data_IF_559468614801
#
_entry.id   IF_559468614801
#
_cell.length_a   1.000
_cell.length_b   1.000
_cell.length_c   1.000
_cell.angle_alpha   90.00
_cell.angle_beta   90.00
_cell.angle_gamma   90.00
#
_symmetry.space_group_name_H-M   'P 1'
#
loop_
_entity.id
_entity.type
_entity.pdbx_description
1 polymer ?
#
# COMPACT_ATOMS: atom_id res chain seq x y z
N UNK A 1 -30.88 19.84 55.96
CA UNK A 1 -30.55 18.92 54.67
C UNK A 1 -29.92 19.86 53.46
N UNK A 2 -29.03 18.86 53.00
CA UNK A 2 -28.45 19.52 52.30
C UNK A 2 -28.32 19.52 50.46
N UNK A 3 -29.21 20.02 50.11
CA UNK A 3 -29.87 19.86 48.92
C UNK A 3 -28.99 20.00 47.67
N UNK A 4 -29.51 19.02 47.00
CA UNK A 4 -28.56 18.64 45.59
C UNK A 4 -29.22 19.64 44.48
N UNK A 5 -28.32 20.53 44.16
CA UNK A 5 -28.52 21.49 43.08
C UNK A 5 -28.16 21.32 41.90
N UNK A 6 -27.22 20.59 41.07
CA UNK A 6 -26.82 20.27 40.28
C UNK A 6 -25.91 19.38 39.79
N UNK A 7 -25.67 18.70 38.77
CA UNK A 7 -24.62 17.66 38.48
C UNK A 7 -24.01 18.24 37.32
N UNK A 8 -22.21 17.72 37.24
CA UNK A 8 -21.71 18.74 36.25
C UNK A 8 -20.86 17.01 35.49
N UNK A 9 -20.28 16.94 34.53
CA UNK A 9 -19.54 15.76 33.93
C UNK A 9 -18.01 16.79 33.65
N UNK A 10 -16.75 17.40 34.44
CA UNK A 10 -15.60 17.71 34.06
C UNK A 10 -15.05 16.96 33.17
N UNK A 11 -14.55 17.22 32.01
CA UNK A 11 -13.68 16.49 31.34
C UNK A 11 -13.07 15.74 31.39
N UNK A 12 -12.46 14.60 31.10
CA UNK A 12 -11.71 13.45 31.51
C UNK A 12 -10.19 13.72 31.07
N UNK A 13 -9.62 13.09 32.22
CA UNK A 13 -7.77 12.95 31.76
C UNK A 13 -7.33 11.67 31.53
N UNK A 14 -6.91 10.95 30.75
CA UNK A 14 -7.43 11.76 29.32
C UNK A 14 -8.62 11.89 28.53
N UNK A 15 -8.43 12.94 27.81
CA UNK A 15 -9.56 13.44 27.11
C UNK A 15 -9.52 12.61 25.81
N UNK A 16 -8.39 12.17 25.43
CA UNK A 16 -8.88 11.16 23.87
C UNK A 16 -8.03 10.02 24.50
N UNK A 17 -9.11 8.74 24.01
CA UNK A 17 -8.00 7.33 23.81
C UNK A 17 -8.49 6.76 22.64
N UNK A 18 -7.80 5.48 22.57
CA UNK A 18 -7.94 4.71 20.91
C UNK A 18 -8.60 3.52 21.10
N UNK A 19 -8.82 3.24 20.05
CA UNK A 19 -9.79 1.73 20.17
C UNK A 19 -9.46 0.62 21.19
N UNK A 20 -9.61 -0.07 21.23
CA UNK A 20 -9.05 -1.23 22.11
C UNK A 20 -8.28 -2.09 20.93
N UNK A 21 -6.94 -2.72 21.94
CA UNK A 21 -6.04 -2.81 21.35
C UNK A 21 -5.38 -2.24 20.12
N UNK A 22 -5.78 -0.75 20.15
CA UNK A 22 -5.18 -0.12 19.47
C UNK A 22 -3.78 0.28 19.60
N UNK A 23 -3.19 0.11 20.74
CA UNK A 23 -1.65 0.35 21.07
C UNK A 23 -0.89 1.57 21.57
N UNK A 24 -2.11 2.21 22.46
CA UNK A 24 -2.67 3.44 22.51
C UNK A 24 -2.63 3.06 24.51
N UNK A 25 -3.49 4.80 25.36
CA UNK A 25 -4.33 4.67 26.16
C UNK A 25 -5.29 4.13 25.89
N UNK A 26 -6.39 3.08 25.91
CA UNK A 26 -7.88 2.34 25.74
C UNK A 26 -8.73 1.97 27.12
N UNK A 27 -8.26 3.54 27.69
CA UNK A 27 -9.84 3.93 28.96
C UNK A 27 -9.30 4.97 29.07
N UNK A 28 -10.39 5.50 30.21
CA UNK A 28 -10.33 6.75 31.10
C UNK A 28 -11.20 6.91 32.04
N UNK A 29 -11.38 7.55 33.02
CA UNK A 29 -12.06 7.76 34.20
C UNK A 29 -13.08 9.05 33.79
N UNK A 30 -14.44 8.75 34.08
CA UNK A 30 -15.31 9.71 33.86
C UNK A 30 -16.25 9.66 34.95
N UNK A 31 -15.89 10.97 35.51
CA UNK A 31 -16.40 11.48 36.96
C UNK A 31 -17.96 12.65 37.18
N UNK A 32 -18.72 12.30 37.95
CA UNK A 32 -19.73 13.16 37.77
C UNK A 32 -19.71 14.25 39.10
N UNK A 33 -19.86 14.94 39.12
CA UNK A 33 -19.60 16.12 40.50
C UNK A 33 -20.98 16.52 40.64
N UNK A 34 -21.58 16.45 42.37
CA UNK A 34 -22.71 17.08 42.09
C UNK A 34 -22.53 17.82 43.61
N UNK A 35 -23.14 18.79 43.31
CA UNK A 35 -23.20 20.40 43.79
C UNK A 35 -24.49 20.79 44.80
N UNK A 36 -24.01 21.21 46.08
CA UNK A 36 -24.91 21.75 46.64
C UNK A 36 -25.63 23.07 46.04
N UNK A 37 -26.54 23.77 46.62
CA UNK A 37 -27.28 24.79 46.66
C UNK A 37 -26.02 26.14 46.84
N UNK A 38 -24.87 25.66 47.52
CA UNK A 38 -24.01 27.11 47.67
C UNK A 38 -22.37 26.45 46.68
N UNK A 39 -22.59 25.73 45.72
CA UNK A 39 -21.60 25.46 44.87
C UNK A 39 -20.26 24.53 45.44
N UNK A 40 -20.75 23.87 46.44
CA UNK A 40 -19.86 22.87 47.14
C UNK A 40 -20.02 21.43 47.20
N UNK A 41 -19.16 20.86 46.96
CA UNK A 41 -19.37 18.97 46.56
C UNK A 41 -20.28 18.33 48.00
N UNK A 42 -21.70 17.75 47.49
CA UNK A 42 -22.03 17.00 48.08
C UNK A 42 -21.59 16.23 49.28
N UNK A 43 -21.40 16.06 50.22
CA UNK A 43 -20.70 15.52 51.21
C UNK A 43 -21.64 14.32 51.36
N UNK A 44 -23.03 13.94 50.96
CA UNK A 44 -24.14 12.83 51.27
C UNK A 44 -23.83 12.14 49.84
N UNK A 45 -23.52 10.74 50.19
CA UNK A 45 -23.71 9.79 49.34
C UNK A 45 -25.13 9.73 48.23
N UNK A 46 -24.92 10.01 47.04
CA UNK A 46 -26.24 9.69 46.08
C UNK A 46 -26.06 9.06 44.75
N UNK A 47 -26.81 8.44 44.47
CA UNK A 47 -26.68 7.37 43.51
C UNK A 47 -27.07 8.19 42.20
N UNK A 48 -25.52 8.09 41.26
CA UNK A 48 -25.94 8.22 39.86
C UNK A 48 -25.46 7.33 39.12
N UNK A 49 -26.81 7.60 38.07
CA UNK A 49 -26.64 6.85 36.58
C UNK A 49 -25.91 7.01 35.78
N UNK A 50 -24.85 6.38 34.80
CA UNK A 50 -23.94 7.24 34.52
C UNK A 50 -24.81 6.34 32.58
N UNK A 51 -24.72 6.43 31.47
CA UNK A 51 -25.37 5.96 30.64
C UNK A 51 -24.57 6.34 29.42
N UNK A 52 -24.42 5.54 28.11
CA UNK A 52 -23.50 5.57 27.42
C UNK A 52 -24.65 5.94 25.94
N UNK A 53 -24.50 6.80 25.12
CA UNK A 53 -25.65 7.16 24.12
C UNK A 53 -25.12 8.19 22.96
N UNK A 54 -24.76 8.02 21.97
CA UNK A 54 -24.56 6.78 21.35
C UNK A 54 -24.01 5.53 21.84
N UNK A 55 -23.82 4.34 21.94
CA UNK A 55 -22.81 3.57 22.57
C UNK A 55 -22.35 2.81 21.29
N UNK A 56 -20.82 3.24 20.82
CA UNK A 56 -19.74 2.71 20.21
C UNK A 56 -19.82 1.42 20.37
N UNK A 57 -19.50 0.57 18.78
CA UNK A 57 -19.37 -0.76 18.99
C UNK A 57 -18.34 -1.16 20.05
N UNK A 58 -18.66 -2.31 20.90
CA UNK A 58 -17.45 -2.65 22.10
C UNK A 58 -17.24 -1.91 23.59
N UNK A 59 -17.76 -0.54 23.05
CA UNK A 59 -17.62 0.15 23.91
C UNK A 59 -18.52 0.00 25.44
N UNK A 60 -17.32 -0.10 26.72
CA UNK A 60 -18.35 0.04 28.32
C UNK A 60 -18.08 1.02 29.10
N UNK A 61 -18.59 0.63 30.55
CA UNK A 61 -18.72 1.35 31.60
C UNK A 61 -18.19 0.57 32.40
N UNK A 62 -17.12 0.13 33.92
CA UNK A 62 -16.19 -0.54 34.08
C UNK A 62 -16.24 -2.19 34.58
N UNK A 63 -17.17 -2.83 33.44
CA UNK A 63 -17.48 -3.89 33.10
C UNK A 63 -17.86 -4.09 32.02
N UNK A 64 -17.27 -5.14 30.98
CA UNK A 64 -17.42 -5.65 29.67
C UNK A 64 -19.61 -5.19 29.20
N UNK A 65 -20.04 -5.41 28.63
CA UNK A 65 -21.15 -5.26 28.29
C UNK A 65 -22.20 -4.30 28.97
N UNK A 66 -21.50 -3.38 29.89
CA UNK A 66 -22.32 -2.25 30.50
C UNK A 66 -22.56 -0.85 30.27
N UNK A 67 -23.30 -0.42 29.07
CA UNK A 67 -23.62 0.92 28.86
C UNK A 67 -24.19 1.57 29.75
N UNK A 68 -24.73 0.98 31.00
CA UNK A 68 -25.38 2.13 31.48
C UNK A 68 -25.20 1.46 33.12
N UNK A 69 -24.47 1.95 34.10
CA UNK A 69 -24.28 2.22 35.31
C UNK A 69 -24.23 2.89 36.55
N UNK A 70 -25.18 2.60 37.58
CA UNK A 70 -25.37 2.73 39.12
C UNK A 70 -24.24 3.01 39.99
N UNK A 71 -23.79 4.37 39.76
CA UNK A 71 -22.49 4.70 41.34
C UNK A 71 -22.58 5.45 42.39
N UNK A 72 -22.54 4.98 43.61
CA UNK A 72 -23.01 5.82 44.41
C UNK A 72 -21.53 7.12 44.86
N UNK A 73 -21.76 8.55 44.41
CA UNK A 73 -21.03 9.43 45.04
C UNK A 73 -20.30 9.43 46.51
N UNK A 74 -18.80 9.18 46.39
CA UNK A 74 -17.94 9.89 47.72
C UNK A 74 -17.43 11.05 47.54
N UNK A 75 -18.05 12.02 48.63
CA UNK A 75 -17.85 12.56 48.76
C UNK A 75 -18.18 13.50 47.50
N UNK A 76 -19.27 13.50 46.81
CA UNK A 76 -19.76 14.31 45.72
C UNK A 76 -19.47 13.97 44.76
N UNK A 77 -18.58 13.04 44.25
CA UNK A 77 -17.91 12.52 43.34
C UNK A 77 -18.29 11.01 42.75
N UNK A 78 -18.91 10.77 41.77
CA UNK A 78 -18.86 9.53 41.53
C UNK A 78 -18.24 9.31 40.10
N UNK A 79 -17.43 8.06 40.25
CA UNK A 79 -16.28 7.93 39.04
C UNK A 79 -16.67 6.38 38.59
N UNK A 80 -16.71 6.70 36.80
CA UNK A 80 -17.01 5.24 36.55
C UNK A 80 -15.63 5.48 35.28
N UNK A 81 -15.52 3.90 34.87
CA UNK A 81 -13.81 3.51 34.22
C UNK A 81 -14.72 3.78 32.66
N UNK A 82 -14.20 4.13 31.73
CA UNK A 82 -14.27 4.18 30.31
C UNK A 82 -13.76 3.32 29.59
N UNK A 83 -13.71 2.16 28.97
CA UNK A 83 -13.21 1.30 28.17
C UNK A 83 -13.41 1.58 26.92
N UNK A 84 -12.67 1.19 25.83
CA UNK A 84 -13.21 1.77 24.19
C UNK A 84 -13.25 0.26 23.80
N UNK A 85 -13.56 0.17 22.90
CA UNK A 85 -14.59 -0.98 21.95
C UNK A 85 -13.54 -0.84 20.48
N UNK A 86 -14.63 -0.95 19.48
CA UNK A 86 -13.33 -1.34 17.97
C UNK A 86 -13.95 -0.50 17.27
N UNK A 87 -14.79 0.84 17.12
CA UNK A 87 -15.22 1.87 16.72
C UNK A 87 -15.05 2.82 17.26
N UNK A 88 -13.81 4.40 16.54
CA UNK A 88 -13.98 5.21 16.89
C UNK A 88 -14.85 6.17 16.52
N UNK A 89 -14.68 7.31 17.70
CA UNK A 89 -16.00 8.51 17.89
C UNK A 89 -15.94 9.39 19.11
N UNK A 90 -16.79 10.34 19.43
CA UNK A 90 -16.97 11.18 20.57
C UNK A 90 -17.80 9.80 21.11
N UNK A 91 -17.10 10.01 22.38
CA UNK A 91 -18.46 9.48 23.15
C UNK A 91 -19.33 10.31 24.44
N UNK A 92 -20.70 10.23 24.13
CA UNK A 92 -21.25 10.92 25.05
C UNK A 92 -22.02 10.19 26.08
N UNK A 93 -21.62 11.31 27.23
CA UNK A 93 -21.96 10.66 28.61
C UNK A 93 -23.00 11.04 28.90
N UNK A 94 -23.99 10.63 29.20
CA UNK A 94 -25.52 11.06 29.96
C UNK A 94 -24.97 10.71 31.58
N UNK A 95 -25.20 11.55 32.39
CA UNK A 95 -25.08 11.29 33.93
C UNK A 95 -26.93 11.80 34.51
N UNK A 96 -27.62 11.26 35.66
CA UNK A 96 -28.68 11.57 35.92
C UNK A 96 -28.45 11.03 37.63
N UNK A 97 -28.87 11.48 38.46
CA UNK A 97 -28.91 11.84 39.93
C UNK A 97 -30.43 11.95 40.21
N UNK A 98 -30.87 10.82 40.99
CA UNK A 98 -31.99 10.61 41.73
C UNK A 98 -31.87 10.78 43.26
N UNK A 99 -32.27 12.13 43.74
CA UNK A 99 -32.83 12.23 45.00
C UNK A 99 -33.71 12.16 46.25
N UNK A 100 -33.52 11.95 47.58
CA UNK A 100 -35.07 11.78 48.41
C UNK A 100 -35.41 13.09 48.20
N UNK A 101 -34.62 14.50 47.81
CA UNK A 101 -35.25 15.90 47.87
C UNK A 101 -35.26 16.34 46.73
N UNK A 102 -34.87 15.75 45.22
CA UNK A 102 -35.43 16.42 44.23
C UNK A 102 -37.15 15.47 44.26
N UNK A 103 -37.24 14.50 44.84
CA UNK A 103 -38.93 14.25 45.05
C UNK A 103 -39.66 14.77 45.76
N UNK A 104 -38.78 15.87 46.66
CA UNK A 104 -39.88 16.47 48.05
C UNK A 104 -40.03 17.96 47.06
N UNK A 105 -39.15 19.29 46.26
CA UNK A 105 -38.91 19.69 45.36
C UNK A 105 -39.66 19.63 44.38
N UNK A 106 -39.56 18.72 43.33
CA UNK A 106 -39.98 18.50 42.39
C UNK A 106 -40.95 17.63 42.47
N UNK A 107 -42.65 18.11 42.18
CA UNK A 107 -43.43 17.53 42.16
C UNK A 107 -43.46 16.50 40.46
N UNK A 108 -42.65 16.52 39.79
CA UNK A 108 -42.22 15.66 38.89
C UNK A 108 -41.26 14.65 38.79
N UNK A 109 -40.61 14.36 39.96
CA UNK A 109 -39.14 13.41 40.25
C UNK A 109 -38.71 13.41 38.95
N UNK A 110 -38.31 14.55 38.28
CA UNK A 110 -37.13 14.87 37.27
C UNK A 110 -35.68 14.42 37.91
N UNK A 111 -34.90 13.55 37.21
CA UNK A 111 -33.90 13.46 37.93
C UNK A 111 -32.60 14.48 37.25
N UNK A 112 -31.88 14.82 37.92
CA UNK A 112 -30.44 16.02 37.76
C UNK A 112 -30.06 15.22 36.60
N UNK A 113 -29.99 16.16 35.43
CA UNK A 113 -29.41 15.54 34.27
C UNK A 113 -28.22 16.32 34.19
N UNK A 114 -26.70 15.35 33.52
CA UNK A 114 -25.52 16.48 32.94
C UNK A 114 -25.11 15.09 31.72
N UNK A 115 -25.22 15.80 30.21
CA UNK A 115 -25.08 15.48 29.07
C UNK A 115 -23.48 16.40 28.91
N UNK A 116 -22.50 15.38 28.08
CA UNK A 116 -21.72 16.19 27.65
C UNK A 116 -20.54 14.88 26.76
N UNK A 117 -19.29 15.44 25.80
CA UNK A 117 -18.92 14.51 25.23
C UNK A 117 -17.22 14.45 25.80
N UNK A 118 -17.26 13.72 27.31
CA UNK A 118 -15.69 13.91 27.82
C UNK A 118 -14.69 13.28 26.79
N UNK A 119 -14.75 12.60 26.23
CA UNK A 119 -13.37 12.01 25.63
C UNK A 119 -14.09 11.78 23.98
N UNK A 120 -13.05 11.87 23.30
CA UNK A 120 -12.92 11.12 21.93
C UNK A 120 -11.64 9.50 21.91
N UNK A 121 -12.69 8.83 21.38
CA UNK A 121 -11.70 7.22 21.19
C UNK A 121 -11.96 7.40 19.52
N UNK A 122 -9.87 7.70 19.23
CA UNK A 122 -9.36 7.95 18.13
C UNK A 122 -9.03 5.66 17.61
N UNK A 123 -8.71 6.27 15.96
CA UNK A 123 -8.61 4.86 15.69
C UNK A 123 -7.07 4.20 16.30
N UNK A 124 -6.89 3.04 15.95
CA UNK A 124 -5.76 2.54 16.11
C UNK A 124 -4.23 2.97 15.67
N UNK A 125 -3.08 2.42 16.03
CA UNK A 125 -2.20 2.62 14.92
C UNK A 125 -2.18 1.47 13.91
N UNK A 126 -1.61 1.78 12.98
CA UNK A 126 -1.20 1.25 11.54
C UNK A 126 -1.31 -0.41 11.87
N UNK A 127 -2.29 -1.23 11.26
CA UNK A 127 -1.97 -2.90 11.70
C UNK A 127 -2.17 -3.28 10.02
N UNK A 128 -2.79 -2.37 8.79
CA UNK A 128 -3.52 -3.13 7.78
C UNK A 128 -2.80 -1.78 6.48
N UNK A 129 -2.53 -2.60 5.22
CA UNK A 129 -1.81 -1.39 4.17
C UNK A 129 -2.06 -1.73 2.98
N UNK A 130 -3.41 -1.45 2.01
CA UNK A 130 -3.19 -2.11 0.97
C UNK A 130 -2.92 -0.80 0.14
N UNK A 131 -1.49 -1.14 -1.24
CA UNK A 131 -1.61 -0.21 -1.97
C UNK A 131 -1.26 -0.45 -3.63
N UNK A 132 -1.89 0.58 -4.43
CA UNK A 132 -2.38 0.75 -5.46
C UNK A 132 -2.32 1.56 -6.32
N UNK A 133 -2.07 1.23 -7.64
CA UNK A 133 -1.65 2.54 -8.86
C UNK A 133 -2.35 2.72 -10.05
N UNK A 134 -3.18 3.71 -10.89
CA UNK A 134 -3.56 3.40 -12.20
C UNK A 134 -2.81 4.47 -13.28
N UNK A 135 -2.64 2.79 -14.09
CA UNK A 135 -1.37 3.44 -14.84
C UNK A 135 -2.17 4.17 -15.91
N UNK A 136 -3.37 4.39 -16.28
CA UNK A 136 -4.19 4.87 -17.15
C UNK A 136 -4.53 6.45 -17.35
N UNK A 137 -4.15 7.02 -15.91
CA UNK A 137 -4.26 7.93 -15.11
C UNK A 137 -3.22 8.88 -15.19
N UNK A 138 -1.87 8.17 -15.93
CA UNK A 138 -0.77 8.51 -16.62
C UNK A 138 -0.80 10.37 -16.95
N UNK A 139 -0.19 11.10 -16.88
CA UNK A 139 0.13 12.63 -17.23
C UNK A 139 1.45 12.72 -17.38
N UNK A 140 1.73 13.40 -18.91
CA UNK A 140 2.64 13.87 -18.83
C UNK A 140 3.32 15.59 -18.15
N UNK A 141 4.50 15.44 -17.34
CA UNK A 141 4.75 16.65 -16.73
C UNK A 141 6.06 17.71 -17.23
N UNK A 142 5.96 17.67 -18.29
CA UNK A 142 7.63 18.18 -19.21
C UNK A 142 8.48 17.41 -18.93
N UNK A 143 9.38 18.37 -20.07
CA UNK A 143 11.14 18.14 -19.67
C UNK A 143 10.58 16.51 -20.02
N UNK A 144 10.15 15.48 -21.12
CA UNK A 144 10.58 13.98 -21.09
C UNK A 144 10.33 13.14 -20.02
N UNK A 145 9.33 14.17 -19.04
CA UNK A 145 8.72 12.69 -17.99
C UNK A 145 7.58 12.77 -18.24
N UNK A 146 7.25 11.99 -17.40
CA UNK A 146 5.68 11.32 -16.91
C UNK A 146 5.90 10.85 -15.39
N UNK A 147 3.85 11.29 -14.97
CA UNK A 147 3.83 10.78 -13.96
C UNK A 147 2.71 10.05 -13.62
N UNK A 148 2.98 9.19 -12.75
CA UNK A 148 1.25 8.42 -12.27
C UNK A 148 1.20 8.26 -10.73
N UNK A 149 0.14 9.27 -10.65
CA UNK A 149 -0.46 8.71 -9.12
C UNK A 149 -0.55 7.38 -8.71
N UNK A 150 -0.03 6.91 -7.39
CA UNK A 150 -0.07 5.88 -6.47
C UNK A 150 -0.64 5.82 -5.15
N UNK A 151 -1.16 5.06 -4.32
CA UNK A 151 -2.19 5.33 -3.37
C UNK A 151 -2.01 4.40 -2.49
N UNK A 152 -1.85 4.38 -0.95
CA UNK A 152 -2.44 3.81 0.18
C UNK A 152 -3.29 3.74 1.04
N UNK A 153 -4.13 2.93 1.04
CA UNK A 153 -4.83 3.20 2.31
C UNK A 153 -4.55 1.83 3.88
N UNK A 154 -4.62 3.01 4.97
CA UNK A 154 -4.23 2.36 5.90
C UNK A 154 -5.40 2.72 6.55
N UNK A 155 -5.17 1.17 7.67
CA UNK A 155 -6.12 0.65 8.56
C UNK A 155 -5.12 0.45 9.95
N UNK A 156 -5.77 0.72 11.07
CA UNK A 156 -5.64 -0.47 12.26
C UNK A 156 -6.44 -1.73 12.40
N UNK A 157 -6.03 -2.26 13.28
CA UNK A 157 -6.44 -3.92 13.38
C UNK A 157 -8.03 -3.82 13.39
N UNK A 158 -9.44 -2.70 13.65
CA UNK A 158 -10.72 -2.87 13.22
C UNK A 158 -11.02 -2.80 12.07
N UNK A 159 -10.04 -1.93 10.98
CA UNK A 159 -10.32 -1.71 9.85
C UNK A 159 -10.95 -0.35 9.83
N UNK A 160 -10.44 0.51 10.90
CA UNK A 160 -10.66 2.10 11.11
C UNK A 160 -9.68 2.49 10.25
N UNK A 161 -9.51 3.53 9.83
CA UNK A 161 -9.23 4.42 9.09
C UNK A 161 -8.17 5.20 9.97
N UNK A 162 -6.68 5.05 9.78
CA UNK A 162 -5.96 5.47 10.66
C UNK A 162 -6.15 7.15 10.89
N UNK A 163 -5.10 7.35 11.80
CA UNK A 163 -5.25 9.06 11.96
C UNK A 163 -4.46 9.94 10.85
N UNK A 164 -5.17 10.91 10.50
CA UNK A 164 -4.23 11.97 9.53
C UNK A 164 -2.78 12.44 9.64
N UNK A 165 -2.16 12.43 8.79
CA UNK A 165 -0.58 12.47 8.95
C UNK A 165 0.16 11.35 9.59
N UNK A 166 -0.28 10.34 9.04
CA UNK A 166 -0.01 9.07 9.19
C UNK A 166 1.20 8.89 8.37
N UNK A 167 2.38 8.67 8.52
CA UNK A 167 3.97 9.00 7.72
C UNK A 167 3.65 7.57 6.46
N UNK A 168 3.56 7.65 5.19
CA UNK A 168 3.48 6.33 4.15
C UNK A 168 5.09 6.62 4.06
N UNK A 169 5.87 5.62 3.56
CA UNK A 169 7.18 5.52 3.16
C UNK A 169 7.01 4.70 1.94
N UNK A 170 8.07 5.36 0.45
CA UNK A 170 7.84 4.84 -0.83
C UNK A 170 9.04 4.12 -1.35
N UNK A 171 9.22 3.52 -1.62
CA UNK A 171 10.18 2.67 -2.59
C UNK A 171 9.75 1.72 -3.76
N UNK A 172 10.56 2.04 -4.48
CA UNK A 172 10.95 1.61 -6.09
C UNK A 172 11.66 0.74 -6.57
N UNK A 173 11.97 -0.33 -6.76
CA UNK A 173 13.24 -1.09 -7.24
C UNK A 173 13.09 -2.08 -8.54
N UNK A 174 13.58 -1.57 -9.29
CA UNK A 174 13.69 -2.60 -10.74
C UNK A 174 13.25 -4.28 -10.48
N UNK A 175 12.60 -4.49 -10.82
CA UNK A 175 12.10 -6.22 -11.55
C UNK A 175 13.16 -6.84 -11.68
N UNK A 176 13.84 -7.87 -10.87
CA UNK A 176 15.07 -8.76 -11.24
C UNK A 176 14.61 -9.07 -12.71
N UNK A 177 15.30 -9.55 -13.84
CA UNK A 177 16.98 -9.35 -13.48
C UNK A 177 17.93 -8.19 -14.10
N UNK A 178 16.77 -6.79 -14.39
CA UNK A 178 17.50 -5.78 -14.36
C UNK A 178 17.36 -5.33 -12.89
N UNK A 179 18.32 -3.92 -12.80
CA UNK A 179 19.19 -4.04 -12.24
C UNK A 179 19.44 -1.87 -11.52
N UNK A 180 18.68 -1.79 -12.56
CA UNK A 180 18.60 -0.19 -13.33
C UNK A 180 16.89 0.23 -13.52
N UNK A 181 16.72 1.05 -12.91
CA UNK A 181 14.81 1.86 -14.08
C UNK A 181 15.41 3.28 -13.30
N UNK A 182 14.67 3.89 -14.43
CA UNK A 182 14.75 5.46 -15.19
C UNK A 182 13.47 5.73 -14.52
N UNK A 183 13.10 5.79 -13.22
CA UNK A 183 12.02 6.23 -12.57
C UNK A 183 12.53 5.84 -10.84
N UNK A 184 11.52 6.79 -10.66
CA UNK A 184 11.55 7.20 -9.03
C UNK A 184 9.65 7.52 -8.24
N UNK A 185 10.17 6.67 -7.13
CA UNK A 185 8.66 7.30 -6.40
C UNK A 185 9.22 8.50 -5.60
N UNK A 186 8.05 9.28 -5.28
CA UNK A 186 8.05 10.15 -4.35
C UNK A 186 8.05 9.36 -2.72
N UNK A 187 9.65 9.32 -1.74
CA UNK A 187 9.54 8.43 -1.22
C UNK A 187 8.98 9.22 0.31
N UNK A 188 8.13 9.88 0.09
CA UNK A 188 7.30 9.92 1.85
C UNK A 188 6.03 10.65 1.62
N UNK A 189 5.09 10.09 1.86
CA UNK A 189 3.75 10.91 2.08
C UNK A 189 3.02 10.63 3.63
N UNK A 190 1.62 11.05 3.50
CA UNK A 190 1.10 10.93 4.69
C UNK A 190 -0.54 10.69 4.38
N UNK A 191 -1.25 10.18 5.66
CA UNK A 191 -2.90 10.03 5.25
C UNK A 191 -3.27 11.21 4.93
N UNK A 192 -4.63 11.12 4.19
CA UNK A 192 -5.09 12.48 4.56
C UNK A 192 -3.92 13.29 3.29
N UNK A 193 -3.08 13.55 2.61
CA UNK A 193 -2.84 14.13 2.38
C UNK A 193 -3.47 14.36 0.38
N UNK A 194 -3.17 15.57 -0.27
CA UNK A 194 -3.83 15.53 -1.30
C UNK A 194 -3.52 15.11 -2.40
N UNK A 195 -3.79 14.46 -3.11
CA UNK A 195 -3.26 13.74 -4.70
C UNK A 195 -2.91 14.96 -5.44
N UNK A 196 -1.45 14.88 -6.08
CA UNK A 196 -1.10 15.96 -7.21
C UNK A 196 -1.80 15.76 -8.71
N UNK A 197 -2.45 14.50 -8.74
CA UNK A 197 -3.55 14.12 -10.22
C UNK A 197 -4.96 14.30 -9.44
N UNK A 198 -5.48 13.44 -8.45
CA UNK A 198 -6.29 13.33 -7.71
C UNK A 198 -6.95 14.59 -7.11
N UNK A 199 -6.35 15.07 -6.39
CA UNK A 199 -6.55 16.91 -6.42
C UNK A 199 -7.65 16.94 -4.66
N UNK A 200 -8.10 15.50 -4.49
CA UNK A 200 -8.60 15.56 -3.28
C UNK A 200 -8.31 14.74 -2.10
N UNK A 201 -8.03 15.42 -1.05
CA UNK A 201 -7.59 14.47 0.59
C UNK A 201 -8.82 13.23 0.42
N UNK A 202 -8.44 11.74 1.39
CA UNK A 202 -8.83 11.34 2.04
C UNK A 202 -8.68 10.41 2.85
N UNK A 203 -9.49 10.82 4.30
CA UNK A 203 -9.30 10.01 5.58
C UNK A 203 -8.67 8.64 5.17
N UNK A 204 -7.37 7.96 5.86
CA UNK A 204 -6.68 6.88 5.83
C UNK A 204 -6.21 6.74 4.58
N UNK A 205 -5.94 7.55 3.48
CA UNK A 205 -5.36 7.49 2.54
C UNK A 205 -3.95 8.49 2.62
N UNK A 206 -3.32 7.35 2.17
CA UNK A 206 -1.57 8.41 1.41
C UNK A 206 -1.64 8.11 0.43
N UNK A 207 -1.30 9.12 -0.49
CA UNK A 207 -1.14 9.39 -2.11
C UNK A 207 0.91 9.51 -2.32
N UNK A 208 1.07 9.00 -3.22
CA UNK A 208 2.38 9.14 -3.94
C UNK A 208 2.37 9.28 -5.37
N UNK A 209 3.09 9.54 -6.14
CA UNK A 209 3.94 9.56 -7.20
C UNK A 209 5.01 8.53 -8.09
N UNK A 210 4.72 8.08 -8.83
CA UNK A 210 6.09 7.44 -9.81
C UNK A 210 6.23 8.84 -10.38
N UNK A 211 7.09 8.62 -10.63
CA UNK A 211 7.85 9.78 -12.06
C UNK A 211 8.89 9.36 -13.00
N UNK A 212 8.84 9.06 -14.16
CA UNK A 212 9.70 8.51 -15.00
C UNK A 212 9.98 8.84 -16.23
N UNK A 213 11.21 8.89 -16.94
CA UNK A 213 11.58 8.87 -18.19
C UNK A 213 10.87 8.43 -19.50
N UNK A 214 11.07 8.95 -20.75
CA UNK A 214 10.80 7.86 -22.29
C UNK A 214 11.83 6.70 -21.80
N UNK A 215 12.82 6.21 -21.29
CA UNK A 215 13.59 4.72 -21.24
C UNK A 215 13.06 4.19 -20.48
N UNK A 216 12.38 4.59 -19.62
CA UNK A 216 11.94 3.69 -18.59
C UNK A 216 10.39 3.22 -19.16
N UNK A 217 9.87 3.80 -20.12
CA UNK A 217 8.47 2.99 -20.78
C UNK A 217 8.46 1.70 -21.00
N UNK A 218 7.58 1.22 -20.73
CA UNK A 218 7.49 -0.51 -20.79
C UNK A 218 8.17 -1.54 -19.70
N UNK A 219 9.67 -0.63 -18.93
CA UNK A 219 9.82 -1.22 -18.00
C UNK A 219 8.60 -1.65 -16.50
N UNK A 220 9.15 -2.66 -15.18
CA UNK A 220 7.91 -2.75 -14.90
C UNK A 220 9.49 -2.68 -13.24
N UNK A 221 8.71 -1.68 -12.71
CA UNK A 221 9.34 -1.19 -11.39
C UNK A 221 8.82 -2.20 -9.92
N UNK A 222 9.33 -2.45 -9.16
CA UNK A 222 8.43 -3.11 -7.80
C UNK A 222 7.90 -1.90 -7.12
N UNK A 223 7.16 -1.42 -6.97
CA UNK A 223 6.53 -0.43 -5.87
C UNK A 223 6.35 -1.05 -4.34
N UNK A 224 6.54 -0.29 -3.29
CA UNK A 224 6.07 -0.55 -2.03
C UNK A 224 5.87 0.47 -1.43
N UNK A 225 4.33 0.14 -0.51
CA UNK A 225 4.26 1.34 0.71
C UNK A 225 4.76 0.58 2.18
N UNK A 226 5.37 1.30 2.94
CA UNK A 226 5.52 1.15 3.91
C UNK A 226 5.42 1.90 5.08
N UNK A 227 4.54 1.94 6.39
CA UNK A 227 4.66 2.28 7.46
C UNK A 227 4.76 1.64 8.78
N UNK A 228 4.37 2.19 10.15
CA UNK A 228 5.08 1.74 11.78
C UNK A 228 3.52 1.56 12.00
N UNK A 229 3.31 0.23 12.15
CA UNK A 229 1.97 0.21 13.83
C UNK A 229 2.68 -0.11 15.41
N UNK A 230 1.56 -0.15 15.92
CA UNK A 230 1.75 -0.04 17.51
C UNK A 230 3.34 -1.09 17.72
N UNK A 231 4.29 -0.54 18.63
CA UNK A 231 5.53 -0.94 19.07
C UNK A 231 6.72 -0.62 17.67
N UNK A 232 6.38 0.17 16.95
CA UNK A 232 7.23 0.09 15.68
C UNK A 232 7.47 -1.54 14.69
N UNK A 233 6.30 -1.92 14.94
CA UNK A 233 5.99 -3.05 14.04
C UNK A 233 6.11 -2.64 12.11
N UNK A 234 6.50 -3.07 11.54
CA UNK A 234 6.76 -3.05 9.96
C UNK A 234 5.06 -3.19 9.46
N UNK A 235 4.54 -2.15 9.08
CA UNK A 235 3.41 -2.47 8.16
C UNK A 235 3.86 -2.19 6.78
N UNK A 236 3.46 -3.61 5.80
CA UNK A 236 4.07 -2.72 4.32
C UNK A 236 2.88 -3.50 3.41
N UNK A 237 3.06 -2.80 2.04
CA UNK A 237 2.29 -3.65 0.71
C UNK A 237 2.96 -3.09 -0.40
N UNK A 238 3.08 -4.20 -1.39
CA UNK A 238 3.24 -3.94 -2.52
C UNK A 238 2.12 -4.15 -3.82
N UNK A 239 2.06 -2.57 -4.43
CA UNK A 239 0.93 -2.12 -5.39
C UNK A 239 0.69 -3.27 -6.33
N UNK A 240 -0.59 -3.70 -6.90
CA UNK A 240 -0.75 -4.71 -7.74
C UNK A 240 -0.93 -5.97 -7.02
N UNK A 241 -2.02 -5.99 -6.21
CA UNK A 241 -2.36 -6.77 -5.16
C UNK A 241 -1.10 -7.91 -4.56
N UNK A 242 0.05 -7.06 -3.79
CA UNK A 242 1.34 -7.59 -2.96
C UNK A 242 2.04 -8.50 -4.41
N UNK A 243 1.80 -7.96 -5.05
CA UNK A 243 2.94 -8.47 -6.71
C UNK A 243 4.28 -7.34 -6.55
N UNK A 244 3.43 -6.26 -6.40
CA UNK A 244 4.60 -5.32 -7.08
C UNK A 244 4.85 -4.32 -7.84
N UNK A 245 4.46 -5.22 -9.19
CA UNK A 245 4.47 -4.86 -10.32
C UNK A 245 3.91 -3.55 -11.13
N UNK A 246 4.51 -2.32 -11.01
CA UNK A 246 4.33 -0.85 -11.41
C UNK A 246 4.37 -1.21 -13.26
N UNK A 247 3.58 -1.65 -13.95
CA UNK A 247 4.34 -1.36 -15.75
C UNK A 247 4.28 0.23 -15.72
N UNK A 248 5.50 0.72 -16.50
CA UNK A 248 5.59 2.69 -16.59
C UNK A 248 4.87 2.15 -18.08
N UNK A 249 3.33 3.29 -17.97
CA UNK A 249 2.55 3.63 -18.87
C UNK A 249 3.41 4.10 -19.99
N UNK A 250 2.53 3.74 -21.31
CA UNK A 250 3.23 4.72 -22.46
C UNK A 250 1.56 5.63 -22.68
N UNK A 251 2.33 6.80 -22.30
CA UNK A 251 1.05 8.05 -22.65
C UNK A 251 1.35 8.04 -24.14
N UNK A 252 -0.14 7.95 -24.84
CA UNK A 252 0.06 8.06 -26.26
C UNK A 252 0.98 8.84 -26.79
N UNK A 253 2.15 8.62 -27.22
CA UNK A 253 2.20 8.80 -28.56
C UNK A 253 2.66 7.99 -30.18
N UNK A 254 2.92 7.69 -31.10
CA UNK A 254 3.46 7.39 -32.12
C UNK A 254 3.67 6.26 -32.18
N UNK A 255 3.10 5.01 -32.87
CA UNK A 255 3.30 3.90 -33.32
C UNK A 255 3.34 3.66 -34.70
N UNK A 256 4.36 3.71 -35.51
CA UNK A 256 4.34 3.64 -36.74
C UNK A 256 5.08 2.25 -37.38
N UNK A 257 4.37 2.00 -38.37
CA UNK A 257 4.59 0.49 -38.79
C UNK A 257 5.30 0.81 -40.23
N UNK A 258 6.12 0.04 -40.47
CA UNK A 258 7.25 -0.02 -41.53
C UNK A 258 6.67 -1.55 -42.05
N UNK A 259 6.48 -1.64 -43.65
CA UNK A 259 6.31 -2.79 -43.92
C UNK A 259 7.22 -2.94 -45.57
N UNK A 260 8.13 -3.80 -45.95
CA UNK A 260 8.88 -4.05 -47.00
C UNK A 260 8.34 -3.89 -48.29
N UNK A 261 6.68 -4.00 -47.85
CA UNK A 261 5.82 -4.42 -49.26
C UNK A 261 4.32 -4.21 -48.52
N UNK A 262 4.13 -3.22 -49.57
CA UNK A 262 2.26 -2.63 -48.86
C UNK A 262 1.51 -3.61 -49.27
N UNK A 263 1.62 -4.45 -50.66
CA UNK A 263 0.86 -4.93 -51.24
C UNK A 263 1.70 -6.59 -51.99
N UNK A 264 0.40 -7.80 -51.78
CA UNK A 264 1.07 -9.13 -52.19
C UNK A 264 -0.36 -9.81 -52.99
N UNK A 265 -0.16 -9.93 -53.78
CA UNK A 265 -1.26 -11.13 -54.51
C UNK A 265 -1.12 -12.59 -54.25
N UNK A 266 -1.99 -12.98 -53.10
CA UNK A 266 -1.69 -14.56 -53.31
C UNK A 266 -1.98 -15.53 -54.37
N UNK A 267 -2.69 -14.98 -55.53
CA UNK A 267 -3.26 -15.74 -56.93
C UNK A 267 -1.95 -15.59 -57.69
N UNK A 268 -0.82 -14.72 -57.50
CA UNK A 268 0.70 -14.85 -58.74
C UNK A 268 1.78 -15.40 -57.90
N UNK A 269 1.42 -14.90 -56.72
CA UNK A 269 2.98 -14.85 -55.85
C UNK A 269 3.04 -16.08 -55.10
N UNK A 270 1.71 -16.86 -54.60
CA UNK A 270 1.63 -18.20 -53.44
C UNK A 270 0.93 -17.34 -52.13
N UNK A 271 1.17 -18.93 -51.76
CA UNK A 271 0.70 -18.43 -50.31
C UNK A 271 1.24 -19.93 -49.38
N UNK A 272 2.24 -19.48 -48.29
CA UNK A 272 2.50 -18.22 -47.33
C UNK A 272 3.03 -17.20 -48.17
N UNK A 273 2.40 -15.98 -47.67
CA UNK A 273 3.74 -14.60 -47.89
C UNK A 273 4.55 -14.41 -46.73
N UNK A 274 5.56 -14.43 -46.97
CA UNK A 274 6.89 -13.63 -45.49
C UNK A 274 6.88 -12.40 -46.24
N UNK A 275 6.48 -11.32 -44.97
CA UNK A 275 6.46 -9.98 -44.93
C UNK A 275 7.52 -9.30 -43.96
N UNK A 276 8.50 -8.28 -44.02
CA UNK A 276 9.09 -8.46 -43.26
C UNK A 276 8.67 -6.49 -42.87
N UNK A 277 8.21 -7.03 -41.63
CA UNK A 277 7.81 -5.47 -40.65
C UNK A 277 8.70 -4.57 -39.91
N UNK A 278 8.57 -3.51 -39.51
CA UNK A 278 9.16 -2.94 -38.25
C UNK A 278 8.71 -1.62 -37.76
N UNK A 279 8.53 -1.95 -36.81
CA UNK A 279 7.65 -1.02 -35.81
C UNK A 279 8.75 0.36 -34.98
N UNK A 280 8.40 1.45 -35.03
CA UNK A 280 8.86 2.42 -34.62
C UNK A 280 7.85 3.05 -33.56
N UNK A 281 8.70 3.15 -32.51
CA UNK A 281 7.77 3.88 -31.29
C UNK A 281 8.49 4.85 -31.23
N UNK A 282 7.33 5.96 -30.63
CA UNK A 282 8.01 7.75 -30.34
C UNK A 282 6.72 8.03 -29.08
N UNK A 283 7.80 8.34 -28.38
CA UNK A 283 6.55 9.16 -27.19
C UNK A 283 5.73 10.67 -27.18
N UNK A 284 5.15 10.83 -26.31
CA UNK A 284 4.61 12.08 -26.44
C UNK A 284 5.35 13.39 -26.37
N UNK A 285 6.68 13.18 -26.50
CA UNK A 285 7.14 14.37 -26.53
C UNK A 285 8.04 14.33 -27.95
N UNK A 286 7.94 13.17 -28.99
CA UNK A 286 8.74 13.02 -30.23
C UNK A 286 9.91 12.51 -29.56
N UNK A 287 10.23 11.43 -28.51
CA UNK A 287 11.54 10.65 -28.57
C UNK A 287 11.02 9.56 -28.94
N UNK A 288 12.21 8.68 -29.44
CA UNK A 288 12.30 7.27 -29.81
C UNK A 288 12.24 6.53 -28.40
N UNK A 289 11.21 5.70 -28.04
CA UNK A 289 10.72 4.91 -27.07
C UNK A 289 12.20 3.29 -27.51
N UNK A 290 12.91 3.04 -26.74
CA UNK A 290 13.60 1.89 -26.86
C UNK A 290 13.16 0.45 -25.60
N UNK A 291 13.30 -0.54 -25.90
CA UNK A 291 13.32 -1.60 -25.46
C UNK A 291 11.73 -1.88 -25.18
N UNK A 292 10.61 -1.01 -25.01
CA UNK A 292 9.32 -1.27 -24.56
C UNK A 292 8.88 -2.37 -25.79
N UNK A 293 8.26 -2.96 -25.07
CA UNK A 293 7.55 -4.40 -25.82
C UNK A 293 6.46 -3.98 -26.90
N UNK A 294 6.76 -4.20 -27.85
CA UNK A 294 5.52 -4.23 -29.07
C UNK A 294 4.72 -5.18 -29.37
N UNK A 295 3.86 -5.68 -28.97
CA UNK A 295 2.45 -6.73 -29.64
C UNK A 295 2.11 -6.74 -30.81
N UNK A 296 2.45 -7.43 -32.32
CA UNK A 296 1.64 -7.59 -33.37
C UNK A 296 0.84 -8.47 -33.36
N UNK A 297 -0.17 -7.79 -34.04
CA UNK A 297 -1.61 -8.29 -34.42
C UNK A 297 -1.97 -8.17 -35.38
N UNK A 298 -2.53 -9.46 -36.64
CA UNK A 298 -3.03 -8.65 -37.56
C UNK A 298 -4.05 -10.43 -38.48
N UNK A 299 -5.09 -9.60 -38.83
CA UNK A 299 -6.12 -10.80 -39.46
C UNK A 299 -5.35 -11.69 -40.71
N UNK A 300 -4.63 -13.10 -41.06
CA UNK A 300 -4.62 -14.33 -41.35
C UNK A 300 -3.07 -14.06 -41.39
N UNK A 301 -2.24 -13.49 -40.52
CA UNK A 301 -0.94 -13.87 -40.01
C UNK A 301 -1.43 -15.47 -39.89
N UNK A 302 -0.07 -16.34 -40.06
CA UNK A 302 0.00 -17.50 -40.11
C UNK A 302 0.95 -17.78 -38.54
N UNK A 303 2.32 -17.16 -38.79
CA UNK A 303 2.63 -16.53 -37.80
C UNK A 303 4.01 -15.54 -37.53
N UNK A 304 4.38 -15.19 -36.53
CA UNK A 304 5.26 -13.86 -36.38
C UNK A 304 6.64 -14.28 -35.97
N UNK A 305 7.71 -14.09 -36.55
CA UNK A 305 8.60 -13.85 -36.63
C UNK A 305 9.76 -12.61 -36.62
N UNK A 306 10.50 -12.82 -35.57
CA UNK A 306 11.77 -12.24 -35.39
C UNK A 306 12.85 -12.27 -36.15
N UNK A 307 12.93 -10.89 -36.66
CA UNK A 307 14.04 -10.77 -37.85
C UNK A 307 15.64 -10.33 -37.13
N UNK A 308 15.80 -11.67 -36.47
CA UNK A 308 17.24 -11.67 -35.80
C UNK A 308 18.26 -11.42 -37.85
N UNK A 309 19.27 -10.52 -37.35
CA UNK A 309 20.54 -10.98 -38.10
C UNK A 309 21.97 -11.45 -37.81
N UNK A 310 20.58 -12.79 -37.01
CA UNK A 310 21.96 -13.48 -36.34
C UNK A 310 21.11 -14.91 -36.63
N UNK A 311 21.97 -16.13 -36.93
CA UNK A 311 21.83 -17.29 -37.31
C UNK A 311 20.86 -18.06 -36.27
N UNK A 312 19.90 -18.36 -35.86
CA UNK A 312 19.25 -19.37 -35.27
C UNK A 312 19.43 -20.70 -34.97
N UNK A 313 19.92 -21.09 -34.09
CA UNK A 313 20.21 -22.50 -33.96
C UNK A 313 19.53 -23.32 -32.69
N UNK A 314 18.54 -23.90 -32.31
CA UNK A 314 18.02 -24.49 -31.16
C UNK A 314 18.64 -25.91 -31.05
N UNK A 315 20.26 -25.80 -30.55
CA UNK A 315 21.01 -26.51 -30.56
C UNK A 315 20.49 -27.69 -28.85
N UNK A 316 20.16 -26.49 -28.40
CA UNK A 316 20.49 -27.45 -26.56
C UNK A 316 21.62 -27.29 -26.38
N UNK A 317 21.87 -27.65 -24.90
CA UNK A 317 23.06 -27.55 -24.10
C UNK A 317 23.87 -29.78 -24.83
N UNK A 318 24.64 -29.49 -25.20
CA UNK A 318 25.16 -30.93 -25.78
C UNK A 318 23.77 -31.70 -26.03
N UNK A 319 23.05 -31.39 -26.77
CA UNK A 319 21.69 -32.20 -27.17
C UNK A 319 20.43 -32.25 -25.75
N UNK A 320 20.62 -31.31 -24.99
CA UNK A 320 19.58 -31.55 -23.87
C UNK A 320 18.75 -30.14 -24.29
N UNK A 321 17.58 -29.72 -24.35
CA UNK A 321 16.58 -29.05 -25.23
C UNK A 321 16.62 -28.65 -26.88
N UNK A 322 17.51 -29.75 -27.09
CA UNK A 322 17.43 -29.28 -29.07
C UNK A 322 16.11 -29.66 -29.53
N UNK A 323 15.52 -28.44 -29.96
CA UNK A 323 14.60 -29.34 -31.05
C UNK A 323 13.00 -28.97 -30.22
N UNK A 324 13.08 -28.46 -28.72
CA UNK A 324 11.71 -28.95 -27.97
C UNK A 324 10.61 -27.26 -28.35
N UNK A 325 11.22 -26.26 -28.88
CA UNK A 325 10.08 -25.23 -29.06
C UNK A 325 10.25 -24.14 -28.01
N UNK A 326 10.94 -24.45 -27.23
CA UNK A 326 11.28 -23.55 -25.46
C UNK A 326 12.86 -22.95 -25.64
N UNK A 327 12.94 -22.09 -25.17
CA UNK A 327 13.88 -21.00 -24.51
C UNK A 327 14.01 -21.21 -22.76
N UNK A 328 14.90 -22.34 -22.58
CA UNK A 328 15.04 -22.69 -21.23
C UNK A 328 16.61 -22.10 -21.05
N UNK A 329 15.91 -20.91 -20.49
CA UNK A 329 17.33 -20.07 -19.90
C UNK A 329 17.63 -20.42 -17.88
N UNK A 330 17.58 -21.51 -18.08
CA UNK A 330 17.98 -22.02 -16.47
C UNK A 330 19.60 -22.05 -16.82
N UNK A 331 20.12 -21.50 -15.77
CA UNK A 331 21.39 -21.72 -15.49
C UNK A 331 21.85 -22.84 -14.73
N UNK A 332 22.49 -24.30 -15.44
CA UNK A 332 23.11 -25.24 -15.51
C UNK A 332 24.44 -24.83 -14.24
N UNK A 333 24.40 -24.49 -13.18
CA UNK A 333 25.46 -24.28 -12.66
C UNK A 333 26.94 -25.45 -12.74
N UNK A 334 28.09 -25.49 -12.44
CA UNK A 334 29.39 -25.89 -12.84
C UNK A 334 29.20 -27.72 -12.90
N UNK A 335 28.10 -28.13 -12.25
CA UNK A 335 27.99 -29.39 -12.37
C UNK A 335 26.88 -30.13 -13.41
N UNK A 336 26.06 -29.61 -14.59
CA UNK A 336 25.21 -29.86 -15.61
C UNK A 336 23.83 -30.27 -15.26
N UNK A 337 23.61 -30.18 -13.73
CA UNK A 337 22.66 -30.51 -13.05
C UNK A 337 21.48 -29.68 -12.75
N UNK A 338 20.10 -30.20 -13.67
CA UNK A 338 18.92 -28.88 -13.82
C UNK A 338 18.46 -28.85 -12.20
N UNK A 339 18.69 -29.82 -11.28
CA UNK A 339 18.08 -30.04 -9.92
C UNK A 339 18.89 -29.39 -8.68
N UNK A 340 20.16 -28.95 -8.70
CA UNK A 340 21.16 -28.52 -7.77
C UNK A 340 21.02 -26.76 -8.18
N UNK A 341 20.74 -26.51 -6.66
CA UNK A 341 20.65 -24.53 -6.61
C UNK A 341 21.87 -24.68 -6.47
N UNK A 342 22.70 -23.23 -6.93
CA UNK A 342 24.16 -22.96 -6.58
C UNK A 342 24.20 -22.56 -5.15
N UNK A 343 25.62 -22.50 -4.60
CA UNK A 343 25.76 -22.08 -4.05
C UNK A 343 25.93 -20.57 -3.94
N UNK A 344 24.83 -19.47 -3.92
CA UNK A 344 25.40 -18.56 -3.66
C UNK A 344 23.86 -17.98 -4.14
N UNK A 345 22.90 -16.97 -3.24
CA UNK A 345 21.30 -15.82 -3.78
C UNK A 345 21.86 -15.27 -4.88
N UNK A 346 21.72 -14.98 -5.95
CA UNK A 346 21.76 -14.04 -6.84
C UNK A 346 22.80 -13.57 -8.11
N UNK A 347 23.26 -14.73 -8.45
CA UNK A 347 24.18 -15.07 -9.73
C UNK A 347 23.16 -15.57 -11.07
N UNK A 348 23.10 -14.31 -12.18
CA UNK A 348 22.35 -15.18 -13.04
C UNK A 348 23.91 -14.99 -14.61
N UNK A 349 25.01 -14.28 -13.94
CA UNK A 349 26.15 -14.26 -15.03
C UNK A 349 26.89 -15.57 -14.98
N UNK A 350 26.84 -15.77 -16.36
CA UNK A 350 27.86 -16.88 -16.61
C UNK A 350 29.10 -16.40 -16.38
N UNK A 351 29.73 -16.88 -15.20
CA UNK A 351 30.89 -16.68 -14.81
C UNK A 351 32.01 -17.99 -14.60
N UNK A 352 33.03 -17.77 -14.66
CA UNK A 352 34.04 -19.06 -15.44
C UNK A 352 34.77 -18.80 -13.68
N UNK A 353 34.92 -19.93 -13.33
CA UNK A 353 35.08 -20.32 -11.65
C UNK A 353 36.69 -20.68 -12.04
N UNK A 354 37.18 -19.82 -11.01
CA UNK A 354 38.26 -19.79 -10.21
C UNK A 354 38.20 -20.90 -8.92
N UNK A 355 38.46 -22.42 -9.10
CA UNK A 355 38.34 -23.17 -8.47
C UNK A 355 39.31 -23.27 -6.99
N UNK A 356 40.43 -22.92 -7.39
CA UNK A 356 41.59 -23.47 -6.33
C UNK A 356 42.39 -21.81 -6.28
N UNK A 357 41.67 -20.65 -6.76
CA UNK A 357 42.34 -19.59 -6.27
C UNK A 357 43.28 -18.98 -6.42
N UNK A 358 43.82 -19.43 -7.70
CA UNK A 358 45.13 -18.48 -8.04
C UNK A 358 45.11 -17.64 -8.95
N UNK A 359 43.59 -17.00 -8.89
CA UNK A 359 43.38 -16.74 -9.93
C UNK A 359 43.47 -16.48 -11.50
N UNK A 360 43.38 -17.84 -11.93
CA UNK A 360 43.44 -18.11 -13.29
C UNK A 360 41.77 -19.28 -12.70
N UNK A 361 41.38 -19.09 -14.45
CA UNK A 361 40.19 -19.97 -14.58
C UNK A 361 40.42 -20.97 -14.93
N UNK A 362 39.95 -22.04 -13.85
CA UNK A 362 39.39 -23.43 -13.98
C UNK A 362 38.56 -24.32 -14.92
N UNK A 363 37.40 -23.10 -14.75
CA UNK A 363 35.89 -24.43 -15.40
C UNK A 363 35.36 -22.78 -15.63
N UNK A 364 34.52 -23.02 -16.90
CA UNK A 364 33.08 -22.46 -17.23
C UNK A 364 32.13 -22.93 -17.35
N UNK A 365 30.98 -22.14 -17.65
CA UNK A 365 30.00 -22.79 -17.97
C UNK A 365 29.87 -23.46 -19.51
N UNK A 366 28.97 -24.33 -19.79
CA UNK A 366 28.56 -25.16 -20.92
C UNK A 366 27.57 -24.21 -21.94
N UNK A 367 26.71 -23.41 -21.33
CA UNK A 367 25.28 -23.10 -21.27
C UNK A 367 25.66 -21.93 -22.50
N UNK A 368 26.55 -21.82 -23.51
CA UNK A 368 26.19 -20.96 -24.58
C UNK A 368 26.89 -21.49 -26.24
N UNK A 369 26.33 -21.79 -26.84
CA UNK A 369 26.41 -21.34 -28.37
C UNK A 369 25.89 -19.78 -29.07
N UNK A 370 26.19 -18.60 -28.01
CA UNK A 370 26.55 -17.80 -28.91
C UNK A 370 27.73 -16.74 -28.16
N UNK A 371 28.67 -16.52 -29.10
CA UNK A 371 29.84 -15.28 -28.71
C UNK A 371 29.16 -13.69 -28.91
N UNK A 372 28.90 -13.33 -27.54
CA UNK A 372 28.38 -12.04 -27.46
C UNK A 372 29.11 -10.71 -27.99
N UNK A 373 30.33 -10.78 -28.70
CA UNK A 373 31.02 -10.88 -29.87
C UNK A 373 30.41 -9.98 -31.22
N UNK A 374 30.17 -9.29 -31.56
CA UNK A 374 29.65 -9.09 -32.98
C UNK A 374 31.42 -9.29 -33.46
N UNK A 375 31.90 -9.42 -34.75
CA UNK A 375 32.35 -9.79 -35.76
C UNK A 375 33.99 -8.50 -35.36
N UNK A 376 33.45 -7.65 -35.09
CA UNK A 376 34.10 -5.99 -34.65
C UNK A 376 34.79 -6.35 -33.00
N UNK A 377 34.09 -7.35 -32.44
CA UNK A 377 34.88 -7.67 -30.89
C UNK A 377 34.90 -6.62 -30.27
N UNK A 378 33.68 -5.48 -30.19
CA UNK A 378 32.85 -4.83 -29.27
C UNK A 378 32.01 -5.39 -28.91
N UNK A 379 31.34 -5.28 -27.72
CA UNK A 379 30.23 -5.77 -26.78
C UNK A 379 28.96 -4.81 -27.99
N UNK A 380 27.96 -5.53 -28.39
CA UNK A 380 26.71 -4.90 -28.44
C UNK A 380 25.77 -4.30 -27.74
N UNK A 381 25.24 -3.32 -27.44
CA UNK A 381 24.47 -2.47 -26.61
C UNK A 381 23.21 -2.49 -27.28
N UNK A 382 22.47 -3.38 -26.83
CA UNK A 382 20.67 -3.38 -27.16
C UNK A 382 20.69 -1.65 -26.43
#
# INVERSE_FOLDING_TARGET
>A
MVHVHFIEIPSSNPSEIVVKDGGGIESTDIKAEIYDSNGNLLTTPVIVNFRLEPILEGTYLNSPDQTSVNVESVNGIATVSLNSGTEPGPVRIIATANTLETSICDSLNDALESITVPVVIASGAPYHIEAEYDPNSTEAIGGGFYQTECAAIVYDRWYNPVEDSTYVYWSINPLPPDTLIDAFVEGVSYTNNEGVLSGQATSGVARSNIVYSTDAIGDIGQVRALTFGANGDSVASFINEDQGDATLFFLPGQVSLLSEATYWDFSLNGNPALLQISALVIDFYGNPVVDAPVAFQGTGVNAWYELGYELIKDVGVLGAGAGDGCFSWRDYGADDDPTTVDMGQGNQNHDAFDIDGDGLIDTSEVSEPFDDFGQDGLRGYI
#
